data_IF_513405605933
#
_entry.id   IF_513405605933
#
_cell.length_a   1.000
_cell.length_b   1.000
_cell.length_c   1.000
_cell.angle_alpha   90.00
_cell.angle_beta   90.00
_cell.angle_gamma   90.00
#
_symmetry.space_group_name_H-M   'P 1'
#
loop_
_entity.id
_entity.type
_entity.pdbx_description
1 polymer ?
#
# COMPACT_ATOMS: atom_id res chain seq x y z
N UNK A 1 31.66 -4.62 -5.21
CA UNK A 1 30.86 -5.78 -5.10
C UNK A 1 29.70 -5.41 -3.98
N UNK A 2 27.97 -5.78 -4.11
CA UNK A 2 27.69 -5.43 -3.29
C UNK A 2 27.75 -6.00 -1.60
N UNK A 3 27.69 -5.09 -0.01
CA UNK A 3 27.67 -5.73 0.84
C UNK A 3 27.28 -6.85 1.17
N UNK A 4 28.03 -7.82 1.74
CA UNK A 4 27.62 -8.94 2.02
C UNK A 4 26.74 -8.92 3.57
N UNK A 5 24.99 -9.48 3.33
CA UNK A 5 24.52 -9.36 3.98
C UNK A 5 24.70 -10.52 5.19
N UNK A 6 24.57 -10.10 6.67
CA UNK A 6 24.71 -11.31 7.40
C UNK A 6 23.22 -11.29 8.22
N UNK A 7 23.18 -11.96 8.73
CA UNK A 7 21.73 -12.60 9.62
C UNK A 7 22.78 -12.77 11.28
N UNK A 8 21.82 -11.96 11.86
CA UNK A 8 22.76 -12.35 13.83
C UNK A 8 21.44 -13.13 14.39
N UNK A 9 21.30 -14.14 15.26
CA UNK A 9 20.66 -14.62 16.47
C UNK A 9 21.38 -13.61 17.54
N UNK A 10 20.32 -12.55 18.35
CA UNK A 10 20.38 -12.22 19.30
C UNK A 10 19.18 -13.02 20.56
N UNK A 11 20.13 -12.91 21.98
CA UNK A 11 18.81 -13.11 22.84
C UNK A 11 18.03 -11.64 23.23
N UNK A 12 16.81 -12.17 23.43
CA UNK A 12 15.91 -10.70 23.96
C UNK A 12 15.33 -10.86 25.38
N UNK A 13 15.81 -9.59 25.85
CA UNK A 13 15.05 -9.54 27.70
C UNK A 13 13.54 -10.16 26.95
N UNK A 14 13.09 -11.13 27.77
CA UNK A 14 11.59 -11.25 27.99
C UNK A 14 10.90 -10.41 28.41
N UNK A 15 10.92 -9.22 28.75
CA UNK A 15 9.86 -8.10 28.45
C UNK A 15 10.06 -7.41 27.22
N UNK A 16 10.97 -7.74 25.70
CA UNK A 16 11.45 -7.58 24.60
C UNK A 16 11.83 -6.07 24.15
N UNK A 17 12.36 -5.57 25.24
CA UNK A 17 13.19 -4.00 25.78
C UNK A 17 14.59 -3.70 25.32
N UNK A 18 15.08 -4.80 25.03
CA UNK A 18 16.46 -5.24 25.04
C UNK A 18 16.80 -6.59 24.29
N UNK A 19 18.58 -6.47 23.70
CA UNK A 19 19.06 -7.46 22.79
C UNK A 19 20.13 -7.36 23.80
N UNK A 20 21.15 -8.62 23.74
CA UNK A 20 22.13 -9.08 24.40
C UNK A 20 22.86 -8.83 23.88
N UNK A 21 24.05 -7.63 23.06
CA UNK A 21 24.49 -7.95 21.71
C UNK A 21 25.72 -8.73 22.42
N UNK A 22 26.28 -9.36 22.95
CA UNK A 22 27.51 -9.82 23.33
C UNK A 22 26.50 -11.53 22.80
N UNK A 23 25.31 -11.91 22.73
CA UNK A 23 25.18 -12.98 22.87
C UNK A 23 25.02 -13.47 20.96
N UNK A 24 25.24 -12.10 20.02
CA UNK A 24 25.18 -12.66 19.11
C UNK A 24 25.62 -13.61 18.24
N UNK A 25 25.10 -14.25 17.75
CA UNK A 25 25.73 -15.39 16.81
C UNK A 25 25.45 -15.27 15.16
N UNK A 26 26.27 -15.64 14.43
CA UNK A 26 25.76 -15.42 12.73
C UNK A 26 25.62 -16.37 12.70
N UNK A 27 24.13 -16.89 11.48
CA UNK A 27 23.34 -17.81 11.35
C UNK A 27 23.30 -17.88 9.88
N UNK A 28 23.60 -16.62 8.63
CA UNK A 28 23.39 -16.79 7.85
C UNK A 28 24.68 -15.03 7.20
N UNK A 29 24.89 -15.57 5.87
CA UNK A 29 25.45 -14.53 5.07
C UNK A 29 25.89 -14.59 3.35
N UNK A 30 25.80 -13.88 2.71
CA UNK A 30 25.55 -14.03 1.53
C UNK A 30 25.21 -12.27 0.86
N UNK A 31 25.30 -12.12 -0.37
CA UNK A 31 25.36 -10.99 -0.72
C UNK A 31 23.79 -11.25 -1.14
N UNK A 32 23.28 -9.74 -1.00
CA UNK A 32 21.34 -9.74 -2.17
C UNK A 32 20.77 -10.68 -0.76
N UNK A 33 21.31 -11.21 0.35
CA UNK A 33 20.14 -11.99 1.27
C UNK A 33 19.56 -11.19 2.42
N UNK A 34 18.51 -11.44 2.60
CA UNK A 34 17.43 -10.49 3.31
C UNK A 34 16.35 -11.12 4.26
N UNK A 35 15.80 -10.42 4.56
CA UNK A 35 14.11 -10.91 5.40
C UNK A 35 13.98 -12.50 6.20
N UNK A 36 15.21 -12.94 6.27
CA UNK A 36 15.11 -13.64 7.42
C UNK A 36 13.84 -14.31 8.67
N UNK A 37 13.64 -15.62 7.90
CA UNK A 37 12.43 -15.74 8.84
C UNK A 37 13.10 -17.06 9.75
N UNK A 38 12.37 -17.21 11.23
CA UNK A 38 13.15 -18.33 11.86
C UNK A 38 11.92 -19.21 12.29
N UNK A 39 11.92 -20.83 11.67
CA UNK A 39 10.42 -21.94 12.58
C UNK A 39 11.32 -22.87 12.99
N UNK A 40 10.41 -23.46 13.59
CA UNK A 40 10.70 -24.25 14.00
C UNK A 40 10.06 -25.66 14.11
N UNK A 41 10.12 -26.58 13.20
CA UNK A 41 8.96 -28.05 12.38
C UNK A 41 9.75 -29.35 12.84
N UNK A 42 8.93 -29.49 13.54
CA UNK A 42 9.52 -31.44 14.06
C UNK A 42 10.66 -31.36 13.84
N UNK A 43 11.45 -30.68 15.37
CA UNK A 43 12.86 -30.54 15.34
C UNK A 43 13.58 -30.10 14.74
N UNK A 44 13.63 -29.94 13.53
CA UNK A 44 14.22 -28.67 12.48
C UNK A 44 13.87 -26.76 13.05
N UNK A 45 15.25 -26.33 13.31
CA UNK A 45 15.36 -25.17 12.81
C UNK A 45 15.73 -24.86 11.11
N UNK A 46 14.46 -24.18 10.62
CA UNK A 46 14.61 -23.41 9.26
C UNK A 46 14.70 -22.00 9.63
N UNK A 47 15.46 -21.27 8.43
CA UNK A 47 16.29 -19.94 8.61
C UNK A 47 15.33 -19.79 6.86
N UNK A 48 14.52 -19.28 6.79
CA UNK A 48 13.78 -18.78 5.28
C UNK A 48 14.72 -17.97 5.45
N UNK A 49 14.28 -17.28 4.27
CA UNK A 49 14.92 -16.09 3.54
C UNK A 49 15.12 -15.87 2.33
N UNK A 50 14.78 -14.59 1.82
CA UNK A 50 14.85 -14.29 0.13
C UNK A 50 15.89 -13.89 -0.58
N UNK A 51 17.05 -14.30 -1.35
CA UNK A 51 18.27 -13.84 -2.00
C UNK A 51 18.00 -13.08 -3.61
N UNK A 52 18.12 -11.99 -3.58
CA UNK A 52 18.74 -11.41 -5.40
C UNK A 52 19.79 -11.75 -5.44
N UNK A 53 19.40 -12.15 -6.92
CA UNK A 53 20.57 -12.41 -7.80
C UNK A 53 20.59 -11.84 -9.09
N UNK A 54 21.40 -10.70 -9.70
CA UNK A 54 21.49 -10.08 -10.67
C UNK A 54 21.00 -10.84 -11.89
N UNK A 55 20.29 -10.59 -12.57
CA UNK A 55 19.67 -11.26 -13.89
C UNK A 55 19.21 -12.29 -13.92
N UNK A 56 18.54 -13.08 -12.34
CA UNK A 56 18.29 -14.52 -12.18
C UNK A 56 16.67 -13.69 -11.55
N UNK A 57 16.84 -12.61 -10.82
CA UNK A 57 15.84 -12.31 -9.88
C UNK A 57 15.97 -12.57 -8.35
N UNK A 58 14.91 -12.78 -7.92
CA UNK A 58 14.49 -12.78 -6.17
C UNK A 58 13.54 -14.31 -6.22
N UNK A 59 14.64 -15.38 -5.27
CA UNK A 59 13.95 -16.26 -4.67
C UNK A 59 13.77 -16.67 -3.63
N UNK A 60 13.24 -18.03 -2.57
CA UNK A 60 12.94 -18.19 -1.35
C UNK A 60 14.45 -19.07 -1.61
N UNK A 61 14.83 -19.13 -0.22
CA UNK A 61 15.90 -20.01 0.29
C UNK A 61 15.27 -20.42 1.92
N UNK A 62 15.98 -21.61 2.15
CA UNK A 62 16.05 -22.10 3.64
C UNK A 62 17.20 -23.06 3.89
N UNK A 63 17.74 -22.46 5.28
CA UNK A 63 18.60 -23.13 5.57
C UNK A 63 18.14 -23.77 7.09
N UNK A 64 18.68 -25.66 7.25
CA UNK A 64 18.16 -25.85 8.46
C UNK A 64 19.19 -26.55 9.32
N UNK A 65 19.04 -26.38 10.54
CA UNK A 65 19.48 -27.14 11.52
C UNK A 65 18.86 -27.63 12.47
N UNK A 66 19.28 -28.62 13.30
CA UNK A 66 19.12 -29.31 14.80
C UNK A 66 18.71 -28.56 15.91
N UNK A 67 19.55 -27.30 15.67
CA UNK A 67 20.14 -26.74 17.07
C UNK A 67 19.66 -25.24 16.36
N UNK A 68 19.10 -24.50 17.20
CA UNK A 68 18.79 -22.92 17.24
C UNK A 68 19.97 -22.12 16.49
N UNK A 69 21.36 -22.04 17.09
CA UNK A 69 22.03 -21.45 16.56
C UNK A 69 23.32 -22.16 15.58
N UNK A 70 22.58 -23.22 14.83
CA UNK A 70 22.66 -24.26 14.07
C UNK A 70 24.03 -25.14 14.67
N UNK A 71 25.61 -25.42 13.71
CA UNK A 71 25.36 -25.43 12.09
C UNK A 71 24.32 -25.21 11.29
N UNK A 72 24.22 -24.36 10.39
CA UNK A 72 23.00 -24.35 9.25
C UNK A 72 24.14 -24.90 8.23
N UNK A 73 23.78 -25.93 7.97
CA UNK A 73 24.51 -26.57 6.74
C UNK A 73 24.38 -26.89 5.53
N UNK A 74 22.49 -26.93 5.41
CA UNK A 74 21.93 -27.80 4.26
C UNK A 74 21.43 -26.44 4.04
N UNK A 75 21.66 -25.98 3.27
CA UNK A 75 20.55 -24.62 2.50
C UNK A 75 20.09 -25.28 0.95
N UNK A 76 18.97 -24.87 0.47
CA UNK A 76 17.76 -25.50 -0.64
C UNK A 76 17.16 -24.04 -1.02
N UNK A 77 16.94 -24.16 -2.44
CA UNK A 77 15.86 -23.29 -2.75
C UNK A 77 14.29 -23.99 -2.39
N UNK A 78 13.65 -22.86 -1.95
CA UNK A 78 12.36 -23.66 -1.77
C UNK A 78 11.34 -23.29 -3.01
N UNK A 79 11.99 -22.16 -4.02
CA UNK A 79 10.65 -22.16 -5.46
C UNK A 79 11.52 -21.50 -5.87
N UNK A 80 11.35 -21.51 -7.46
CA UNK A 80 12.10 -20.74 -8.77
C UNK A 80 11.87 -18.87 -8.09
N UNK A 81 12.39 -18.48 -9.37
CA UNK A 81 11.96 -16.58 -8.99
C UNK A 81 11.15 -16.32 -9.20
N UNK A 82 10.14 -17.26 -10.72
CA UNK A 82 9.29 -16.69 -10.74
C UNK A 82 9.21 -15.48 -11.01
N UNK A 83 9.50 -14.56 -12.26
CA UNK A 83 10.35 -13.34 -12.95
C UNK A 83 8.85 -12.57 -13.23
N UNK A 84 7.84 -13.96 -14.10
CA UNK A 84 6.79 -13.78 -14.79
C UNK A 84 5.49 -13.47 -14.00
N UNK A 85 5.59 -13.85 -12.88
CA UNK A 85 5.00 -13.61 -11.53
C UNK A 85 5.38 -12.56 -10.93
N UNK A 86 6.20 -11.34 -11.29
CA UNK A 86 6.98 -10.27 -10.48
C UNK A 86 7.52 -10.84 -8.91
N UNK A 87 8.08 -11.88 -9.03
CA UNK A 87 9.45 -12.56 -8.26
C UNK A 87 8.59 -12.83 -6.73
N UNK A 88 7.17 -13.34 -6.48
CA UNK A 88 7.31 -13.94 -5.08
C UNK A 88 8.16 -14.31 -4.19
N UNK A 89 8.68 -13.76 -3.37
CA UNK A 89 10.03 -14.40 -2.81
C UNK A 89 10.18 -13.85 -1.01
N UNK A 90 9.26 -12.89 -0.80
CA UNK A 90 9.41 -12.41 0.83
C UNK A 90 8.04 -12.74 1.42
N UNK A 91 8.29 -13.70 2.54
CA UNK A 91 7.08 -14.21 3.43
C UNK A 91 7.63 -14.74 4.66
N UNK A 92 6.52 -16.08 5.37
CA UNK A 92 6.20 -16.26 6.25
C UNK A 92 5.49 -17.69 5.81
N UNK A 93 5.88 -18.50 6.44
CA UNK A 93 5.45 -20.12 6.62
C UNK A 93 4.33 -20.27 7.70
N UNK A 94 3.34 -20.55 7.35
CA UNK A 94 2.11 -20.63 8.52
C UNK A 94 1.22 -22.05 8.13
N UNK A 95 0.89 -22.59 9.35
CA UNK A 95 0.15 -24.14 8.96
C UNK A 95 -1.55 -23.25 9.12
N UNK A 96 -2.18 -24.12 9.03
CA UNK A 96 -3.59 -24.17 9.79
C UNK A 96 -3.94 -25.00 10.57
N UNK A 97 -5.44 -25.18 10.80
CA UNK A 97 -5.47 -26.05 12.25
C UNK A 97 -5.98 -27.72 11.70
N UNK A 98 -5.61 -27.72 10.28
CA UNK A 98 -5.41 -29.20 9.81
C UNK A 98 -4.48 -29.49 9.19
N UNK A 99 -3.82 -28.71 10.02
CA UNK A 99 -2.02 -29.25 9.48
C UNK A 99 -1.45 -28.66 7.85
N UNK A 100 -2.25 -28.18 7.46
CA UNK A 100 -2.14 -27.81 5.75
C UNK A 100 -1.04 -26.67 5.61
N UNK A 101 0.19 -26.47 5.49
CA UNK A 101 0.59 -26.00 4.63
C UNK A 101 1.04 -24.90 3.99
N UNK A 102 1.33 -22.77 4.36
CA UNK A 102 1.39 -22.21 3.04
C UNK A 102 2.37 -21.23 3.72
N UNK A 103 2.49 -20.38 2.71
CA UNK A 103 3.62 -19.36 2.72
C UNK A 103 2.99 -18.00 1.78
N UNK A 104 2.50 -17.33 2.88
CA UNK A 104 1.52 -15.68 2.64
C UNK A 104 3.56 -15.10 2.17
N UNK A 105 3.04 -14.37 1.41
CA UNK A 105 4.23 -13.87 0.59
C UNK A 105 3.70 -12.78 -0.31
N UNK A 106 4.80 -11.71 -0.02
CA UNK A 106 4.48 -10.53 -1.54
C UNK A 106 5.56 -11.01 -2.45
N UNK A 107 5.33 -9.83 -3.81
CA UNK A 107 5.80 -10.31 -4.81
C UNK A 107 7.28 -9.22 -4.69
N UNK A 108 8.00 -9.33 -5.23
CA UNK A 108 9.73 -8.50 -5.40
C UNK A 108 9.41 -7.51 -6.08
N UNK A 109 9.08 -7.75 -6.92
CA UNK A 109 8.81 -6.51 -7.81
C UNK A 109 7.33 -5.76 -7.87
N UNK A 110 7.62 -4.54 -7.56
CA UNK A 110 6.57 -3.73 -7.69
C UNK A 110 5.84 -3.04 -9.01
N UNK A 111 4.79 -2.70 -8.82
CA UNK A 111 4.54 -1.81 -10.18
C UNK A 111 3.05 -0.85 -9.51
N UNK A 112 2.38 0.04 -10.36
CA UNK A 112 1.52 0.99 -10.09
C UNK A 112 0.70 0.46 -8.44
N UNK A 113 0.34 -0.51 -8.64
CA UNK A 113 -0.71 -1.32 -7.19
C UNK A 113 0.22 -1.78 -5.90
N UNK A 114 1.32 -1.41 -6.42
CA UNK A 114 2.29 -1.78 -5.56
C UNK A 114 3.11 -3.12 -5.70
N UNK A 115 3.43 -3.98 -4.27
CA UNK A 115 3.48 -5.49 -4.11
C UNK A 115 2.56 -5.99 -3.57
N UNK A 116 2.01 -6.95 -4.08
CA UNK A 116 0.78 -7.40 -3.88
C UNK A 116 0.93 -8.96 -2.89
N UNK A 117 0.57 -9.09 -2.08
CA UNK A 117 0.41 -10.41 -1.59
C UNK A 117 -0.39 -11.82 -1.88
N UNK A 118 0.34 -12.73 -1.86
CA UNK A 118 -0.37 -13.75 -1.99
C UNK A 118 0.21 -15.36 -0.92
N UNK A 119 -1.18 -15.88 -1.11
CA UNK A 119 -0.85 -17.34 -0.22
C UNK A 119 -0.53 -18.60 -1.28
N UNK A 120 0.89 -18.80 -1.10
CA UNK A 120 0.83 -20.40 -1.90
C UNK A 120 1.05 -21.57 -1.18
N UNK A 121 0.49 -23.05 -1.52
CA UNK A 121 0.15 -23.71 -0.98
C UNK A 121 1.82 -24.15 -0.61
N UNK A 122 2.32 -24.82 0.68
CA UNK A 122 3.27 -25.49 0.60
C UNK A 122 3.16 -26.65 1.09
N UNK A 123 4.50 -27.79 0.40
CA UNK A 123 4.23 -29.30 0.15
C UNK A 123 6.14 -29.76 0.72
N UNK A 124 5.69 -30.15 2.23
CA UNK A 124 6.66 -31.18 2.92
C UNK A 124 7.22 -31.99 1.65
N UNK A 125 8.61 -31.82 1.48
CA UNK A 125 9.33 -33.03 0.49
C UNK A 125 10.31 -33.24 0.82
N UNK A 126 10.92 -34.74 2.01
CA UNK A 126 12.38 -34.79 2.42
C UNK A 126 12.44 -33.75 3.41
N UNK A 127 11.67 -33.55 4.48
CA UNK A 127 11.45 -32.55 5.22
C UNK A 127 12.15 -31.25 4.88
N UNK A 128 11.60 -30.53 3.42
CA UNK A 128 11.93 -29.94 3.39
C UNK A 128 10.87 -28.80 2.76
N UNK A 129 9.94 -27.26 2.90
CA UNK A 129 9.05 -26.97 2.66
C UNK A 129 8.79 -26.42 1.36
N UNK A 130 8.77 -26.88 0.30
CA UNK A 130 8.38 -26.75 -1.17
C UNK A 130 7.32 -26.08 -1.20
N UNK A 131 7.31 -24.35 -1.97
CA UNK A 131 6.63 -23.35 -1.85
C UNK A 131 6.09 -23.40 -3.80
N UNK A 132 4.77 -23.37 -3.79
CA UNK A 132 3.85 -23.49 -4.62
C UNK A 132 3.68 -24.83 -5.11
N UNK A 133 3.16 -24.85 -6.56
CA UNK A 133 3.84 -26.07 -7.25
C UNK A 133 4.74 -26.69 -7.35
N UNK A 134 4.68 -28.14 -7.02
CA UNK A 134 6.63 -29.06 -6.91
C UNK A 134 6.34 -29.47 -8.47
N UNK A 135 7.56 -29.41 -9.13
CA UNK A 135 8.07 -29.55 -10.22
C UNK A 135 8.90 -30.98 -9.81
N UNK A 136 9.38 -31.86 -10.88
CA UNK A 136 9.50 -32.86 -10.92
C UNK A 136 11.21 -33.01 -10.69
N UNK A 137 11.38 -31.79 -10.74
CA UNK A 137 13.46 -31.70 -10.23
C UNK A 137 13.36 -31.06 -8.48
N UNK A 138 11.73 -31.00 -8.20
CA UNK A 138 11.93 -30.62 -6.64
C UNK A 138 11.76 -29.52 -5.80
N UNK A 139 11.85 -28.30 -6.52
CA UNK A 139 11.46 -27.38 -6.29
C UNK A 139 10.21 -26.40 -6.89
N UNK A 140 9.60 -25.29 -5.62
CA UNK A 140 8.39 -24.76 -6.46
C UNK A 140 8.29 -24.20 -7.03
N UNK A 141 7.07 -23.83 -7.78
CA UNK A 141 6.77 -22.30 -8.65
C UNK A 141 5.48 -21.82 -8.29
N UNK A 142 5.59 -20.94 -8.65
CA UNK A 142 4.08 -20.02 -8.39
C UNK A 142 2.92 -20.68 -8.55
N UNK A 143 1.85 -20.15 -8.47
CA UNK A 143 0.58 -20.62 -8.57
C UNK A 143 -0.30 -19.46 -8.55
N UNK A 144 -1.47 -19.49 -9.30
CA UNK A 144 -2.55 -18.25 -8.99
C UNK A 144 -3.35 -18.72 -8.26
N UNK A 145 -3.80 -20.03 -8.18
CA UNK A 145 -5.02 -20.79 -7.88
C UNK A 145 -4.44 -22.07 -6.84
N UNK A 146 -5.19 -22.80 -5.75
CA UNK A 146 -5.06 -23.02 -4.63
C UNK A 146 -6.24 -23.59 -3.84
N UNK A 147 -5.74 -24.25 -3.03
CA UNK A 147 -6.85 -25.12 -2.19
C UNK A 147 -7.13 -23.83 -0.69
N UNK A 148 -8.09 -23.11 -0.90
CA UNK A 148 -7.99 -21.82 0.16
C UNK A 148 -8.02 -22.87 1.73
N UNK A 149 -7.07 -22.30 2.46
CA UNK A 149 -7.21 -22.85 3.90
C UNK A 149 -8.94 -22.90 4.40
N UNK A 150 -8.46 -24.17 5.04
CA UNK A 150 -10.01 -24.38 6.15
C UNK A 150 -10.34 -23.22 6.84
N UNK A 151 -11.46 -22.63 6.49
CA UNK A 151 -11.84 -21.50 7.77
C UNK A 151 -13.44 -21.30 7.28
N UNK A 152 -13.51 -20.24 8.64
CA UNK A 152 -15.26 -19.81 8.04
C UNK A 152 -15.26 -19.44 6.66
N UNK A 153 -16.66 -19.87 6.25
CA UNK A 153 -17.12 -19.23 5.06
C UNK A 153 -17.62 -17.37 5.41
N UNK A 154 -17.56 -16.79 6.68
CA UNK A 154 -17.68 -15.90 6.90
C UNK A 154 -17.34 -14.53 5.88
N UNK A 155 -18.01 -14.11 4.51
CA UNK A 155 -18.03 -12.78 3.78
C UNK A 155 -17.51 -11.69 4.40
N UNK A 156 -17.74 -11.40 5.90
CA UNK A 156 -17.47 -9.73 6.41
C UNK A 156 -16.28 -9.44 6.16
N UNK A 157 -15.00 -10.22 6.04
CA UNK A 157 -13.93 -9.95 5.78
C UNK A 157 -13.54 -9.54 4.63
N UNK A 158 -13.78 -7.95 4.60
CA UNK A 158 -13.24 -7.23 3.42
C UNK A 158 -12.49 -5.91 3.82
N UNK A 159 -11.44 -5.56 2.84
CA UNK A 159 -11.11 -4.17 3.34
C UNK A 159 -12.06 -3.67 2.71
N UNK A 160 -12.24 -2.32 3.87
CA UNK A 160 -13.43 -1.70 3.83
C UNK A 160 -12.83 -0.24 3.08
N UNK A 161 -13.78 0.11 2.22
CA UNK A 161 -13.32 1.51 0.66
C UNK A 161 -14.09 2.78 0.83
N UNK A 162 -15.49 2.40 1.18
CA UNK A 162 -16.27 3.38 0.77
C UNK A 162 -16.72 4.04 2.35
N UNK A 163 -16.93 5.06 2.52
CA UNK A 163 -16.65 5.96 4.25
C UNK A 163 -17.82 7.24 3.66
N UNK A 164 -18.99 7.19 4.56
CA UNK A 164 -20.29 8.23 4.77
C UNK A 164 -19.71 9.21 5.52
N UNK A 165 -18.57 9.17 6.56
CA UNK A 165 -17.98 9.99 7.45
C UNK A 165 -19.02 9.94 8.92
N UNK A 166 -19.83 9.15 9.28
CA UNK A 166 -21.22 9.06 10.17
C UNK A 166 -20.49 8.61 11.57
N UNK A 167 -19.36 7.92 11.30
CA UNK A 167 -18.57 7.72 12.74
C UNK A 167 -17.80 8.78 13.35
N UNK A 168 -17.22 9.11 14.73
CA UNK A 168 -16.38 9.56 15.42
C UNK A 168 -15.39 9.19 15.02
N UNK A 169 -14.81 8.27 14.74
CA UNK A 169 -13.47 8.04 14.39
C UNK A 169 -13.36 7.45 12.82
N UNK A 170 -12.40 7.75 12.22
CA UNK A 170 -11.48 7.32 10.81
C UNK A 170 -11.94 5.77 10.55
N UNK A 171 -11.86 5.08 9.96
CA UNK A 171 -12.04 3.54 10.08
C UNK A 171 -11.07 3.09 9.54
N UNK A 172 -10.07 1.83 9.47
CA UNK A 172 -8.83 1.56 9.60
C UNK A 172 -8.33 1.28 8.26
N UNK A 173 -9.14 1.77 7.03
CA UNK A 173 -8.55 1.48 5.39
C UNK A 173 -7.78 2.84 5.14
N UNK A 174 -8.15 4.14 6.20
CA UNK A 174 -7.93 5.31 5.80
C UNK A 174 -6.37 5.14 6.25
N UNK A 175 -5.24 5.78 5.41
CA UNK A 175 -3.84 6.35 6.36
C UNK A 175 -3.59 7.41 5.59
N UNK A 176 -3.00 7.76 6.43
CA UNK A 176 -2.49 9.73 6.22
C UNK A 176 -1.12 9.71 5.23
N UNK A 177 -0.69 10.49 4.64
CA UNK A 177 0.40 10.88 4.02
C UNK A 177 1.32 11.27 5.09
N UNK A 178 2.14 10.41 5.85
CA UNK A 178 2.91 10.89 6.88
C UNK A 178 2.31 10.74 8.34
N UNK A 179 2.93 11.59 9.52
CA UNK A 179 2.04 12.10 10.38
C UNK A 179 0.65 12.84 10.21
N UNK A 180 -0.31 12.98 10.53
CA UNK A 180 -1.04 14.54 10.79
C UNK A 180 -1.02 14.93 11.89
N UNK A 181 -1.22 16.13 11.84
CA UNK A 181 -2.12 17.33 12.70
C UNK A 181 -2.84 17.02 13.08
N UNK A 182 -3.29 16.48 14.53
CA UNK A 182 -5.39 15.86 14.87
C UNK A 182 -6.34 17.35 14.96
N UNK A 183 -5.75 18.22 15.23
CA UNK A 183 -6.13 19.46 14.87
C UNK A 183 -6.55 20.06 13.21
N UNK A 184 -5.84 19.44 12.49
CA UNK A 184 -6.41 19.44 11.19
C UNK A 184 -7.29 18.85 10.08
N UNK A 185 -8.45 18.14 10.96
CA UNK A 185 -9.28 17.51 10.64
C UNK A 185 -10.43 16.89 11.40
N UNK A 186 -11.63 16.61 11.44
CA UNK A 186 -12.57 16.51 12.16
C UNK A 186 -13.85 15.53 11.95
N UNK A 187 -14.60 14.51 12.02
CA UNK A 187 -15.48 13.86 12.47
C UNK A 187 -16.78 14.78 13.26
N UNK A 188 -16.41 15.62 14.01
CA UNK A 188 -17.57 16.30 15.15
C UNK A 188 -17.63 17.66 14.57
N UNK A 189 -17.05 18.41 13.83
CA UNK A 189 -17.43 19.64 14.01
C UNK A 189 -18.73 19.72 13.04
N UNK A 190 -18.62 18.77 12.06
CA UNK A 190 -20.05 19.12 11.09
C UNK A 190 -20.41 16.98 11.03
N UNK A 191 -21.65 16.75 11.75
CA UNK A 191 -21.92 15.68 11.60
C UNK A 191 -22.56 14.58 10.45
N UNK A 192 -21.96 13.59 10.25
CA UNK A 192 -21.86 12.39 9.07
C UNK A 192 -20.59 13.54 7.65
N UNK A 193 -19.67 14.24 8.26
CA UNK A 193 -18.74 14.96 7.56
C UNK A 193 -17.25 14.71 7.91
N UNK A 194 -16.46 14.34 6.94
CA UNK A 194 -15.59 14.63 7.11
C UNK A 194 -14.71 16.40 6.63
N UNK A 195 -14.43 16.74 7.81
CA UNK A 195 -13.65 18.27 7.71
C UNK A 195 -12.42 18.34 7.79
N UNK A 196 -11.68 18.73 6.27
CA UNK A 196 -10.46 18.92 6.25
C UNK A 196 -10.15 20.44 6.75
N UNK A 197 -9.32 20.48 7.28
CA UNK A 197 -8.48 22.13 7.14
C UNK A 197 -7.39 22.78 6.90
N UNK A 198 -7.49 23.89 5.84
CA UNK A 198 -6.56 24.32 5.09
C UNK A 198 -4.94 23.72 5.69
N UNK A 199 -4.10 23.09 5.45
CA UNK A 199 -2.70 23.18 6.41
C UNK A 199 -2.25 23.85 5.20
N UNK A 200 -1.17 24.37 5.59
CA UNK A 200 -0.35 25.21 5.65
C UNK A 200 1.11 23.90 4.65
N UNK A 201 1.21 23.90 3.69
CA UNK A 201 2.19 22.88 3.54
C UNK A 201 4.19 23.14 3.36
N UNK A 202 4.71 22.69 3.93
CA UNK A 202 5.86 22.76 4.15
C UNK A 202 6.94 23.19 2.75
N UNK A 203 6.42 22.95 1.46
CA UNK A 203 6.61 23.34 0.12
C UNK A 203 4.96 23.91 -0.44
N UNK A 204 5.18 25.21 -1.13
CA UNK A 204 4.08 25.52 -1.87
C UNK A 204 3.63 24.23 -2.99
N UNK A 205 2.52 24.43 -3.11
CA UNK A 205 2.40 23.69 -4.60
C UNK A 205 2.59 22.02 -4.48
N UNK A 206 2.94 21.60 -3.21
CA UNK A 206 3.28 20.11 -3.30
C UNK A 206 2.64 19.58 -2.35
N UNK A 207 1.69 18.36 -3.46
CA UNK A 207 0.70 17.50 -2.21
C UNK A 207 1.71 16.79 -1.40
N UNK A 208 2.92 16.37 -1.57
CA UNK A 208 3.71 15.54 -0.31
C UNK A 208 4.25 16.42 0.58
N UNK A 209 4.20 17.65 0.56
CA UNK A 209 4.30 18.44 1.73
C UNK A 209 3.15 18.65 2.38
N UNK A 210 2.00 18.11 2.14
CA UNK A 210 1.01 18.61 2.45
C UNK A 210 0.72 17.45 4.23
N UNK A 211 0.65 17.87 5.44
CA UNK A 211 0.37 16.90 6.33
C UNK A 211 -1.22 16.37 6.86
N UNK A 212 -1.77 16.99 5.97
CA UNK A 212 -3.20 16.02 5.69
C UNK A 212 -4.06 16.24 5.08
N UNK A 213 -2.95 15.01 4.02
CA UNK A 213 -3.54 14.29 2.90
C UNK A 213 -3.93 12.62 3.43
N UNK A 214 -5.38 12.71 3.11
CA UNK A 214 -5.79 11.00 3.54
C UNK A 214 -6.19 10.34 2.70
N UNK A 215 -5.86 9.25 3.00
CA UNK A 215 -5.50 8.45 1.51
C UNK A 215 -6.05 7.00 1.53
N UNK A 216 -6.47 5.79 1.05
CA UNK A 216 -6.70 4.76 0.85
C UNK A 216 -5.30 3.95 -0.64
N UNK A 217 -5.55 2.60 -0.38
CA UNK A 217 -4.65 2.01 -1.90
C UNK A 217 -5.43 1.84 -3.22
N UNK A 218 -4.72 1.94 -4.32
CA UNK A 218 -5.48 1.63 -5.24
C UNK A 218 -5.38 0.49 -5.43
N UNK A 219 -6.83 -0.64 -6.19
CA UNK A 219 -6.74 -2.12 -6.36
C UNK A 219 -6.13 -2.09 -7.36
N UNK A 220 -6.25 -3.68 -8.20
CA UNK A 220 -5.94 -4.22 -9.09
C UNK A 220 -7.11 -4.94 -9.86
N UNK A 221 -8.13 -4.33 -10.27
CA UNK A 221 -9.60 -4.77 -10.81
C UNK A 221 -9.34 -4.31 -12.17
N UNK A 222 -10.74 -4.92 -12.75
CA UNK A 222 -11.23 -4.42 -14.02
C UNK A 222 -11.40 -2.71 -14.56
N UNK A 223 -12.05 -2.54 -13.35
CA UNK A 223 -12.57 -1.14 -13.11
C UNK A 223 -12.65 -0.92 -11.79
N UNK A 224 -12.19 0.76 -11.42
CA UNK A 224 -12.17 0.75 -10.27
C UNK A 224 -12.82 2.98 -10.08
N UNK A 225 -13.48 2.65 -9.36
CA UNK A 225 -14.39 4.02 -9.45
C UNK A 225 -14.33 4.83 -8.08
N UNK A 226 -13.95 5.84 -7.78
CA UNK A 226 -13.69 6.75 -6.50
C UNK A 226 -14.80 7.83 -6.81
N UNK A 227 -15.91 8.26 -6.27
CA UNK A 227 -16.34 9.17 -6.21
C UNK A 227 -16.32 9.98 -4.80
N UNK A 228 -16.02 11.26 -4.58
CA UNK A 228 -16.00 12.58 -3.37
C UNK A 228 -17.09 13.16 -3.89
N UNK A 229 -18.08 13.78 -2.78
CA UNK A 229 -18.34 15.12 -2.81
C UNK A 229 -17.37 16.01 -2.11
N UNK A 230 -17.53 17.01 -2.01
CA UNK A 230 -17.16 18.03 -1.28
C UNK A 230 -17.83 19.33 -1.07
N UNK A 231 -17.88 20.30 0.02
CA UNK A 231 -18.66 21.25 0.44
C UNK A 231 -17.49 22.57 0.57
N UNK A 232 -17.57 23.57 -0.35
CA UNK A 232 -16.56 24.83 -0.47
C UNK A 232 -17.02 25.88 0.04
N UNK A 233 -17.89 25.74 1.60
CA UNK A 233 -18.39 26.85 1.75
C UNK A 233 -17.47 27.65 3.00
N UNK A 234 -16.68 26.56 2.89
CA UNK A 234 -15.21 27.41 4.25
C UNK A 234 -14.20 27.53 2.99
N UNK A 235 -14.02 27.78 1.92
CA UNK A 235 -13.59 28.18 1.23
C UNK A 235 -12.73 29.63 1.49
N UNK A 236 -11.58 29.71 1.25
CA UNK A 236 -10.96 30.62 1.45
C UNK A 236 -9.50 31.25 0.01
N UNK A 237 -9.43 32.10 -0.18
CA UNK A 237 -8.06 32.52 -0.80
C UNK A 237 -6.53 31.85 -0.30
N UNK A 238 -6.41 31.08 -1.56
CA UNK A 238 -5.14 30.51 -1.57
C UNK A 238 -5.42 28.93 -1.58
N UNK A 239 -6.64 28.85 -0.64
CA UNK A 239 -6.47 27.69 -0.23
C UNK A 239 -6.78 26.32 -2.06
N UNK A 240 -6.16 24.88 -1.70
CA UNK A 240 -6.32 23.96 -2.51
C UNK A 240 -7.20 22.14 -2.23
N UNK A 241 -7.99 22.64 -2.33
CA UNK A 241 -8.71 21.37 -2.02
C UNK A 241 -9.11 20.20 -3.48
N UNK A 242 -9.02 18.77 -3.13
CA UNK A 242 -9.25 18.07 -4.47
C UNK A 242 -9.03 16.39 -3.98
N UNK A 243 -8.82 15.68 -5.39
CA UNK A 243 -8.54 14.35 -5.04
C UNK A 243 -7.36 14.50 -5.59
N UNK A 244 -7.09 13.14 -4.89
CA UNK A 244 -5.23 13.15 -5.87
C UNK A 244 -4.89 11.39 -6.02
N UNK A 245 -4.04 11.42 -6.90
CA UNK A 245 -3.31 9.84 -6.87
C UNK A 245 -1.62 10.01 -6.72
N UNK A 246 -0.96 9.41 -5.78
CA UNK A 246 0.28 9.60 -5.76
C UNK A 246 1.00 8.48 -5.36
N UNK A 247 2.74 8.22 -5.55
CA UNK A 247 3.48 7.42 -4.92
C UNK A 247 4.52 8.21 -5.01
N UNK A 248 5.90 8.46 -5.58
CA UNK A 248 6.35 9.35 -5.92
C UNK A 248 6.51 10.05 -6.68
N UNK A 249 5.87 9.90 -7.63
CA UNK A 249 4.73 11.36 -8.51
C UNK A 249 3.40 11.32 -7.79
N UNK A 250 2.95 12.44 -8.46
CA UNK A 250 1.45 12.65 -8.01
C UNK A 250 0.40 13.49 -9.33
N UNK A 251 -0.61 13.64 -8.86
CA UNK A 251 -1.40 14.11 -9.73
C UNK A 251 -2.66 14.76 -8.79
N UNK A 252 -3.27 15.80 -9.00
CA UNK A 252 -4.90 16.28 -8.67
C UNK A 252 -5.37 16.98 -9.45
N UNK A 253 -6.50 16.50 -9.32
CA UNK A 253 -7.87 16.96 -9.47
C UNK A 253 -8.90 18.16 -8.32
N UNK A 254 -9.07 19.14 -8.07
CA UNK A 254 -8.95 20.15 -7.28
C UNK A 254 -10.10 21.49 -7.95
N UNK A 255 -9.87 21.93 -6.10
CA UNK A 255 -10.88 23.48 -6.56
C UNK A 255 -9.40 24.67 -5.77
N UNK A 256 -9.34 25.61 -6.75
CA UNK A 256 -8.46 26.30 -5.76
C UNK A 256 -9.81 27.84 -5.71
N UNK A 257 -8.88 29.00 -4.55
CA UNK A 257 -9.58 30.17 -4.80
C UNK A 257 -8.36 31.39 -4.43
N UNK A 258 -8.69 32.07 -5.46
CA UNK A 258 -7.86 33.07 -6.07
C UNK A 258 -8.52 34.43 -6.18
N UNK A 259 -8.31 35.53 -5.20
CA UNK A 259 -9.03 36.62 -5.80
C UNK A 259 -10.23 36.64 -5.45
N UNK A 260 -10.85 35.99 -4.59
CA UNK A 260 -12.26 35.54 -4.20
C UNK A 260 -13.06 34.50 -5.78
N UNK A 261 -12.22 33.58 -6.44
CA UNK A 261 -12.37 33.58 -7.57
C UNK A 261 -12.46 32.03 -7.53
N UNK A 262 -13.06 31.17 -7.51
CA UNK A 262 -12.52 29.69 -7.64
C UNK A 262 -12.46 28.57 -9.05
N UNK A 263 -11.43 28.29 -9.03
CA UNK A 263 -11.18 27.49 -10.37
C UNK A 263 -10.72 26.12 -10.19
N UNK A 264 -11.47 24.86 -11.32
CA UNK A 264 -10.83 23.62 -10.93
C UNK A 264 -9.56 23.89 -12.04
N UNK A 265 -8.93 22.94 -11.10
CA UNK A 265 -7.28 22.43 -11.78
C UNK A 265 -7.16 21.14 -11.49
N UNK A 266 -6.18 20.70 -12.70
CA UNK A 266 -5.46 19.79 -13.06
C UNK A 266 -4.51 19.81 -13.10
N UNK A 267 -3.74 18.96 -12.12
CA UNK A 267 -2.00 19.70 -11.81
C UNK A 267 -1.24 17.81 -11.97
N UNK A 268 -0.15 18.07 -12.66
CA UNK A 268 1.09 16.96 -11.67
C UNK A 268 2.23 17.35 -11.37
N UNK A 269 2.50 16.71 -10.38
CA UNK A 269 3.75 17.22 -9.64
C UNK A 269 4.04 18.67 -9.60
N UNK A 270 2.65 19.40 -9.47
CA UNK A 270 2.20 20.42 -8.54
C UNK A 270 2.43 21.43 -9.80
N UNK A 271 2.73 21.06 -11.39
CA UNK A 271 2.63 22.10 -12.55
C UNK A 271 0.73 21.62 -13.40
N UNK A 272 0.13 22.94 -12.93
CA UNK A 272 -0.77 23.27 -13.84
C UNK A 272 -0.77 22.67 -14.96
N UNK A 273 -2.00 22.19 -15.34
CA UNK A 273 -2.08 21.58 -17.21
C UNK A 273 -3.26 22.22 -17.29
N UNK A 274 -4.05 22.02 -16.66
CA UNK A 274 -4.78 22.21 -17.00
C UNK A 274 -6.12 23.05 -15.99
N UNK A 275 -7.10 23.99 -16.47
CA UNK A 275 -7.72 25.17 -15.83
C UNK A 275 -9.11 25.94 -15.96
N UNK A 276 -10.29 24.98 -15.43
CA UNK A 276 -11.64 26.11 -15.69
C UNK A 276 -12.19 27.51 -14.22
N UNK A 277 -12.97 28.11 -15.24
CA UNK A 277 -13.90 28.92 -13.49
C UNK A 277 -14.73 28.04 -13.24
N UNK A 278 -15.10 27.83 -11.83
CA UNK A 278 -16.07 26.65 -11.13
C UNK A 278 -16.67 27.83 -10.59
N UNK A 279 -18.22 28.24 -10.78
CA UNK A 279 -19.05 28.36 -10.18
C UNK A 279 -20.06 27.34 -8.95
N UNK A 280 -19.96 27.49 -7.50
CA UNK A 280 -20.00 26.61 -7.17
C UNK A 280 -20.22 26.46 -5.70
N UNK A 281 -21.02 26.02 -4.68
CA UNK A 281 -20.42 25.60 -3.51
C UNK A 281 -20.29 24.25 -2.74
N UNK A 282 -20.44 23.22 -3.75
CA UNK A 282 -20.10 22.17 -3.98
C UNK A 282 -19.79 21.20 -5.47
N UNK A 283 -18.91 19.93 -4.94
CA UNK A 283 -18.83 19.57 -6.49
C UNK A 283 -18.48 18.19 -5.81
N UNK A 284 -18.95 17.17 -7.10
CA UNK A 284 -18.26 15.74 -6.85
C UNK A 284 -16.76 15.98 -7.63
N UNK A 285 -15.99 14.80 -7.54
CA UNK A 285 -15.16 14.71 -8.03
C UNK A 285 -14.48 13.10 -7.99
N UNK A 286 -14.09 12.96 -9.07
CA UNK A 286 -14.11 11.31 -9.37
C UNK A 286 -12.93 10.52 -10.24
N UNK A 287 -12.33 10.00 -10.09
CA UNK A 287 -11.27 9.16 -10.90
C UNK A 287 -11.77 7.31 -11.28
N UNK A 288 -11.27 7.20 -12.20
CA UNK A 288 -11.61 5.97 -12.51
C UNK A 288 -10.66 5.26 -13.76
N UNK A 289 -9.98 3.72 -13.24
CA UNK A 289 -8.83 2.91 -13.74
C UNK A 289 -9.26 1.63 -13.60
N UNK A 290 -8.68 1.04 -14.65
CA UNK A 290 -8.66 -0.42 -14.68
C UNK A 290 -7.38 -0.93 -14.47
N UNK A 291 -7.12 -2.46 -14.87
CA UNK A 291 -5.90 -2.85 -15.04
C UNK A 291 -4.65 -2.31 -15.39
N UNK A 292 -4.66 -1.39 -16.07
CA UNK A 292 -3.31 -0.90 -17.08
C UNK A 292 -3.02 0.16 -15.97
N UNK A 293 -4.00 0.62 -14.74
CA UNK A 293 -3.25 1.86 -14.32
C UNK A 293 -3.89 3.00 -14.82
N UNK A 294 -4.54 3.49 -16.10
CA UNK A 294 -4.60 4.77 -16.72
C UNK A 294 -5.70 5.52 -15.76
N UNK A 295 -5.60 6.54 -14.93
CA UNK A 295 -6.69 7.43 -14.64
C UNK A 295 -7.23 8.19 -15.27
N UNK A 296 -8.38 8.40 -15.61
CA UNK A 296 -9.41 9.37 -15.94
C UNK A 296 -9.97 9.92 -14.67
N UNK A 297 -9.84 11.42 -14.36
CA UNK A 297 -10.67 12.12 -14.32
C UNK A 297 -11.67 12.81 -14.32
N UNK A 298 -12.82 13.07 -13.56
CA UNK A 298 -14.39 13.76 -13.84
C UNK A 298 -14.54 14.81 -12.67
N UNK A 299 -15.45 15.71 -13.26
CA UNK A 299 -16.33 16.19 -12.25
C UNK A 299 -17.26 16.01 -12.84
N UNK A 300 -18.75 16.12 -11.22
CA UNK A 300 -20.30 16.72 -11.52
C UNK A 300 -20.60 17.90 -10.73
N UNK A 301 -21.17 18.42 -11.21
CA UNK A 301 -21.92 19.45 -10.44
C UNK A 301 -23.38 19.20 -9.72
N UNK A 302 -23.73 18.33 -10.07
CA UNK A 302 -25.36 17.65 -9.87
C UNK A 302 -24.89 16.52 -9.07
N UNK A 303 -24.18 15.52 -9.07
CA UNK A 303 -23.80 14.39 -8.42
C UNK A 303 -24.16 13.01 -9.46
N UNK A 304 -24.87 13.28 -10.78
CA UNK A 304 -25.20 12.08 -11.86
C UNK A 304 -24.40 12.39 -12.94
N UNK A 305 -24.25 13.74 -13.64
CA UNK A 305 -23.56 13.96 -14.82
C UNK A 305 -22.27 14.33 -14.68
N UNK A 306 -21.36 12.96 -14.67
CA UNK A 306 -19.92 13.36 -14.89
C UNK A 306 -19.35 13.95 -15.93
N UNK A 307 -18.26 14.79 -15.76
CA UNK A 307 -17.50 15.10 -17.02
C UNK A 307 -16.09 15.25 -16.87
N UNK A 308 -15.41 14.39 -18.33
CA UNK A 308 -13.92 14.00 -18.06
C UNK A 308 -13.20 15.59 -17.76
N UNK A 309 -12.03 15.70 -17.12
CA UNK A 309 -11.16 16.86 -17.00
C UNK A 309 -9.74 16.53 -16.96
N UNK A 310 -9.19 16.69 -17.85
CA UNK A 310 -7.90 16.52 -18.05
C UNK A 310 -7.64 15.03 -18.67
N UNK A 311 -6.42 15.10 -19.18
CA UNK A 311 -5.92 13.89 -20.04
C UNK A 311 -5.80 12.77 -18.98
N UNK A 312 -5.70 11.24 -19.16
CA UNK A 312 -5.52 10.50 -18.11
C UNK A 312 -3.79 10.22 -17.53
N UNK A 313 -3.61 10.20 -16.30
CA UNK A 313 -2.70 9.72 -15.61
C UNK A 313 -2.23 8.64 -15.23
N UNK A 314 -1.09 8.11 -15.42
CA UNK A 314 -0.23 6.88 -15.19
C UNK A 314 -0.39 6.60 -13.22
N UNK A 315 -0.79 5.98 -12.70
CA UNK A 315 -0.50 5.17 -11.52
C UNK A 315 0.36 4.63 -11.73
N UNK A 316 1.55 5.01 -11.00
CA UNK A 316 2.67 4.72 -10.58
C UNK A 316 3.70 4.19 -9.43
N UNK A 317 4.81 3.25 -9.55
CA UNK A 317 4.99 3.25 -8.15
C UNK A 317 6.38 3.89 -7.44
N UNK A 318 6.43 3.98 -6.32
CA UNK A 318 7.43 4.48 -5.99
C UNK A 318 7.91 4.93 -4.93
N UNK A 319 8.98 4.88 -3.79
CA UNK A 319 9.23 4.62 -2.78
C UNK A 319 8.21 3.26 -1.85
N UNK A 320 8.88 2.36 -2.25
CA UNK A 320 8.05 1.30 -1.87
C UNK A 320 6.98 1.02 -1.49
N UNK A 321 6.11 1.90 -2.57
CA UNK A 321 4.64 1.61 -2.50
C UNK A 321 3.84 1.56 -4.09
N UNK A 322 2.90 1.27 -4.10
CA UNK A 322 2.13 1.61 -5.01
C UNK A 322 1.62 2.72 -4.67
N UNK A 323 0.45 3.70 -5.68
CA UNK A 323 -0.12 4.35 -6.33
C UNK A 323 -1.40 4.18 -5.05
N UNK A 324 -2.15 5.66 -4.42
CA UNK A 324 -2.60 5.88 -3.58
C UNK A 324 -3.70 6.70 -3.61
N UNK A 325 -5.29 6.46 -4.20
CA UNK A 325 -5.92 7.48 -4.15
C UNK A 325 -6.33 7.86 -2.67
N UNK A 326 -6.64 9.47 -2.64
CA UNK A 326 -6.69 10.52 -1.44
C UNK A 326 -7.68 11.66 -1.70
N UNK A 327 -8.10 12.36 -0.47
CA UNK A 327 -8.31 13.86 -0.62
C UNK A 327 -7.69 14.48 0.42
N UNK A 328 -7.04 15.83 -0.02
CA UNK A 328 -6.64 16.95 0.73
C UNK A 328 -6.93 17.97 0.78
N UNK A 329 -6.56 18.46 1.91
CA UNK A 329 -6.86 20.28 2.31
C UNK A 329 -5.53 21.09 2.13
N UNK A 330 -5.26 22.24 1.87
CA UNK A 330 -4.16 22.77 2.15
C UNK A 330 -4.31 24.49 1.89
N UNK A 331 -3.45 25.25 1.91
CA UNK A 331 -3.62 26.52 2.04
C UNK A 331 -1.84 27.01 1.60
N UNK A 332 -1.44 27.57 0.39
CA UNK A 332 -0.14 27.69 0.23
C UNK A 332 0.34 29.11 1.09
N UNK A 333 -0.28 29.84 1.88
CA UNK A 333 -0.15 31.57 2.47
C UNK A 333 -0.43 30.94 4.13
N UNK A 334 -1.63 30.73 4.52
CA UNK A 334 -1.74 30.67 5.76
C UNK A 334 -2.80 29.32 6.18
N UNK A 335 -2.58 28.63 7.18
CA UNK A 335 -3.63 28.03 8.01
C UNK A 335 -5.15 28.15 8.41
N UNK A 336 -5.55 28.96 7.30
CA UNK A 336 -7.10 29.15 7.32
C UNK A 336 -8.38 28.60 6.14
N UNK A 337 -9.53 28.27 5.90
CA UNK A 337 -10.10 27.99 5.51
C UNK A 337 -10.40 26.09 5.64
N UNK A 338 -11.12 25.70 4.91
CA UNK A 338 -11.24 24.01 5.00
C UNK A 338 -12.79 23.69 4.24
N UNK A 339 -12.59 22.16 3.89
CA UNK A 339 -13.59 21.53 2.88
C UNK A 339 -14.28 20.56 3.66
N UNK A 340 -15.64 20.10 3.90
CA UNK A 340 -16.36 19.58 3.96
C UNK A 340 -16.58 18.22 2.89
N UNK A 341 -15.74 17.09 3.64
CA UNK A 341 -16.26 15.74 2.72
C UNK A 341 -17.20 14.96 2.90
N UNK A 342 -18.84 15.00 1.99
CA UNK A 342 -19.64 14.17 2.53
C UNK A 342 -19.47 12.76 2.44
N UNK A 343 -18.65 12.22 1.58
CA UNK A 343 -18.49 10.95 1.62
C UNK A 343 -17.10 10.67 0.29
N UNK A 344 -16.55 9.56 0.95
CA UNK A 344 -15.56 9.02 -0.24
C UNK A 344 -16.06 7.37 -0.43
N UNK A 345 -16.86 7.22 -1.84
CA UNK A 345 -16.81 6.05 -1.88
C UNK A 345 -16.35 5.31 -3.32
N UNK A 346 -15.71 4.02 -3.23
CA UNK A 346 -15.02 3.25 -3.79
C UNK A 346 -15.62 2.12 -4.01
N UNK A 347 -15.91 2.24 -5.38
CA UNK A 347 -16.55 1.03 -6.08
C UNK A 347 -15.57 0.07 -7.27
N UNK A 348 -15.55 -1.16 -7.34
CA UNK A 348 -14.27 -2.02 -8.18
C UNK A 348 -15.41 -3.24 -8.80
N UNK A 349 -14.99 -3.70 -9.67
CA UNK A 349 -15.39 -4.77 -10.38
C UNK A 349 -14.36 -5.56 -10.81
#
# INVERSE_FOLDING_TARGET
MPPTGKTYLFRMTSDAKSIDKLSAQLVNEGSGREASKLIKVNGWYYLVFSEHKAGVGRYVLAKRSRRLFGPYTEEKQLALPSVEAMEPNQGGLIDDTDGDWYFLTHHGTGDWAGRQVSLLPVTWVNEWPIIGKVLPEGIGTMVWTGKMPKGDSDSSYYIARSDDFDSLALHCQWQWNYQPRKEMYSLNERSGWLRLKAFMPLKKDNLLAAGNTLTQRCFRTQKNIVTVKMDLSGFVDGQKTGICHFSKCFSTLGIVQRAGRKRMEYTENGHLLLEKEFVGTSVWLRSIWGNNGLSQYYYSLDGDNFIPFGHPYQLSWGNYRGDRIGVYCYNNNVESGYVDIDYFHYEME
#
